data_IF_226434656086
#
_entry.id   IF_226434656086
#
_cell.length_a   1.000
_cell.length_b   1.000
_cell.length_c   1.000
_cell.angle_alpha   90.00
_cell.angle_beta   90.00
_cell.angle_gamma   90.00
#
_symmetry.space_group_name_H-M   'P 1'
#
loop_
_entity.id
_entity.type
_entity.pdbx_description
1 polymer ?
#
# COMPACT_ATOMS: atom_id res chain seq x y z
N UNK A 1 0.37 20.78 -2.64
CA UNK A 1 0.91 19.43 -3.64
C UNK A 1 0.07 18.40 -2.94
N UNK A 2 0.34 17.49 -1.98
CA UNK A 2 0.06 16.20 -1.47
C UNK A 2 -1.52 16.00 -1.81
N UNK A 3 -2.08 17.15 -0.65
CA UNK A 3 -3.31 17.45 -0.32
C UNK A 3 -4.32 17.91 -1.88
N UNK A 4 -3.82 18.52 -2.20
CA UNK A 4 -4.94 18.94 -3.37
C UNK A 4 -4.43 18.14 -4.57
N UNK A 5 -3.23 17.00 -4.70
CA UNK A 5 -3.52 15.49 -5.28
C UNK A 5 -4.84 15.02 -4.31
N UNK A 6 -5.01 14.50 -3.50
CA UNK A 6 -5.79 13.77 -2.50
C UNK A 6 -7.14 14.37 -2.99
N UNK A 7 -7.57 15.87 -2.67
CA UNK A 7 -8.65 15.93 -3.20
C UNK A 7 -9.30 16.24 -4.59
N UNK A 8 -8.38 16.25 -5.75
CA UNK A 8 -8.82 15.43 -6.68
C UNK A 8 -9.12 14.98 -7.07
N UNK A 9 -8.36 13.63 -6.43
CA UNK A 9 -8.96 12.55 -6.56
C UNK A 9 -10.22 12.49 -5.90
N UNK A 10 -10.02 12.62 -4.92
CA UNK A 10 -11.80 12.47 -4.61
C UNK A 10 -12.64 13.26 -4.60
N UNK A 11 -12.59 14.43 -5.59
CA UNK A 11 -13.63 14.85 -6.73
C UNK A 11 -14.21 14.09 -7.92
N UNK A 12 -12.93 13.26 -8.57
CA UNK A 12 -12.84 12.18 -9.46
C UNK A 12 -13.29 10.97 -9.04
N UNK A 13 -13.77 10.35 -7.84
CA UNK A 13 -13.89 9.63 -6.81
C UNK A 13 -15.67 9.86 -7.62
N UNK A 14 -15.82 11.05 -6.67
CA UNK A 14 -17.71 11.64 -6.41
C UNK A 14 -18.13 11.50 -7.82
N UNK A 15 -17.08 12.20 -8.48
CA UNK A 15 -17.97 12.67 -10.30
C UNK A 15 -18.12 10.53 -10.93
N UNK A 16 -17.12 10.41 -10.60
CA UNK A 16 -16.89 8.57 -11.26
C UNK A 16 -18.33 7.83 -10.51
N UNK A 17 -18.37 7.87 -9.47
CA UNK A 17 -19.32 6.90 -8.86
C UNK A 17 -20.83 7.12 -9.43
N UNK A 18 -21.08 8.36 -9.53
CA UNK A 18 -22.24 9.41 -9.94
C UNK A 18 -22.74 9.16 -11.31
N UNK A 19 -21.62 8.45 -12.45
CA UNK A 19 -22.10 8.70 -13.69
C UNK A 19 -22.47 7.45 -14.37
N UNK A 20 -22.50 7.20 -15.63
CA UNK A 20 -22.60 6.35 -16.71
C UNK A 20 -21.39 5.67 -16.83
N UNK A 21 -20.48 5.80 -16.43
CA UNK A 21 -18.73 5.41 -16.30
C UNK A 21 -18.45 4.72 -15.00
N UNK A 22 -19.32 4.42 -13.88
CA UNK A 22 -19.49 3.85 -12.75
C UNK A 22 -18.71 2.38 -12.89
N UNK A 23 -19.19 1.64 -14.17
CA UNK A 23 -18.42 0.23 -13.79
C UNK A 23 -17.31 0.28 -14.86
N UNK A 24 -16.70 0.66 -15.86
CA UNK A 24 -16.06 1.45 -16.49
C UNK A 24 -15.01 1.89 -15.33
N UNK A 25 -15.21 2.46 -14.36
CA UNK A 25 -14.52 3.32 -13.35
C UNK A 25 -13.98 1.71 -12.39
N UNK A 26 -14.63 0.90 -11.94
CA UNK A 26 -14.29 0.55 -10.83
C UNK A 26 -13.97 -0.68 -11.08
N UNK A 27 -13.80 -1.17 -13.02
CA UNK A 27 -13.19 -1.92 -13.88
C UNK A 27 -11.68 -1.74 -13.76
N UNK A 28 -11.00 -0.21 -14.36
CA UNK A 28 -9.77 0.15 -14.14
C UNK A 28 -9.46 0.28 -12.66
N UNK A 29 -10.22 0.60 -11.65
CA UNK A 29 -9.70 0.82 -10.49
C UNK A 29 -9.33 -0.63 -10.22
N UNK A 30 -9.91 -1.71 -10.26
CA UNK A 30 -9.74 -3.64 -10.06
C UNK A 30 -8.62 -4.06 -10.56
N UNK A 31 -8.42 -3.54 -11.81
CA UNK A 31 -7.37 -3.35 -12.73
C UNK A 31 -5.85 -2.99 -11.81
N UNK A 32 -5.81 -1.59 -11.80
CA UNK A 32 -4.98 -1.05 -11.06
C UNK A 32 -4.26 -1.45 -9.86
N UNK A 33 -5.23 -1.59 -8.74
CA UNK A 33 -5.26 -2.32 -7.30
C UNK A 33 -4.47 -3.94 -7.69
N UNK A 34 -5.04 -4.93 -9.20
CA UNK A 34 -4.23 -6.14 -9.49
C UNK A 34 -2.80 -5.94 -9.64
N UNK A 35 -2.17 -5.39 -11.00
CA UNK A 35 -1.21 -4.52 -11.18
C UNK A 35 -0.48 -4.14 -9.98
N UNK A 36 -0.80 -2.97 -9.05
CA UNK A 36 0.23 -2.71 -8.11
C UNK A 36 0.24 -3.91 -6.98
N UNK A 37 -0.59 -4.75 -6.74
CA UNK A 37 -0.57 -5.80 -5.98
C UNK A 37 0.45 -6.86 -6.24
N UNK A 38 0.39 -7.51 -7.64
CA UNK A 38 1.16 -8.07 -7.96
C UNK A 38 3.03 -7.67 -8.39
N UNK A 39 2.90 -6.37 -8.59
CA UNK A 39 4.37 -5.82 -8.19
C UNK A 39 5.10 -5.96 -6.79
N UNK A 40 3.87 -5.94 -5.73
CA UNK A 40 4.21 -5.58 -4.69
C UNK A 40 4.75 -7.29 -4.10
N UNK A 41 3.79 -8.11 -4.63
CA UNK A 41 3.91 -9.21 -4.04
C UNK A 41 5.43 -10.09 -4.28
N UNK A 42 5.52 -9.94 -5.84
CA UNK A 42 7.14 -10.46 -6.31
C UNK A 42 8.01 -9.60 -5.67
N UNK A 43 7.50 -8.52 -5.36
CA UNK A 43 9.22 -8.12 -4.90
C UNK A 43 9.10 -8.58 -3.27
N UNK A 44 8.02 -8.65 -2.41
CA UNK A 44 8.15 -9.27 -1.28
C UNK A 44 8.82 -11.03 -1.57
N UNK A 45 8.30 -11.68 -2.66
CA UNK A 45 8.62 -13.07 -2.73
C UNK A 45 10.12 -13.11 -3.64
N UNK A 46 10.75 -11.91 -3.87
CA UNK A 46 12.40 -11.92 -4.25
C UNK A 46 13.03 -11.93 -2.92
N UNK A 47 12.51 -10.75 -2.08
CA UNK A 47 13.18 -10.71 -1.14
C UNK A 47 13.62 -12.29 0.00
N UNK A 48 11.97 -13.20 0.00
CA UNK A 48 12.30 -14.07 0.21
C UNK A 48 13.16 -15.15 -0.11
N UNK A 49 13.20 -15.16 -0.98
CA UNK A 49 14.00 -15.64 -2.17
C UNK A 49 15.74 -15.38 -1.67
N UNK A 50 15.93 -14.78 -1.47
CA UNK A 50 17.72 -13.50 -1.31
C UNK A 50 17.82 -13.93 0.20
N UNK A 51 16.77 -14.13 1.44
CA UNK A 51 16.71 -14.26 2.73
C UNK A 51 17.26 -13.14 3.42
N UNK A 52 16.14 -12.08 2.94
CA UNK A 52 16.11 -10.93 3.11
C UNK A 52 14.87 -10.58 4.27
N UNK A 53 13.68 -11.23 3.59
CA UNK A 53 12.32 -11.59 4.16
C UNK A 53 12.00 -12.81 5.02
N UNK A 54 11.21 -13.03 5.96
CA UNK A 54 10.82 -14.12 6.61
C UNK A 54 10.34 -14.70 5.41
N UNK A 55 10.94 -16.64 5.90
CA UNK A 55 9.83 -17.39 4.69
C UNK A 55 8.22 -17.54 5.14
N UNK A 56 8.15 -17.52 6.36
CA UNK A 56 6.79 -17.68 6.94
C UNK A 56 5.76 -16.40 6.18
N UNK A 57 6.00 -15.35 5.53
CA UNK A 57 4.89 -14.66 5.08
C UNK A 57 4.45 -15.17 3.52
N UNK A 58 3.31 -14.10 3.70
CA UNK A 58 2.13 -14.50 2.44
C UNK A 58 2.41 -13.06 1.49
N UNK A 59 3.35 -13.27 0.63
CA UNK A 59 3.59 -12.18 -0.22
C UNK A 59 2.31 -11.54 -0.93
N UNK A 60 0.95 -11.56 -1.04
CA UNK A 60 -0.31 -11.34 -1.75
C UNK A 60 -0.98 -11.08 -0.65
N UNK A 61 -1.30 -11.78 0.59
CA UNK A 61 -1.75 -10.42 1.57
C UNK A 61 -1.00 -9.91 2.16
N UNK A 62 0.00 -9.41 2.18
CA UNK A 62 1.17 -8.72 2.42
C UNK A 62 0.91 -6.75 1.81
N UNK A 63 0.99 -7.38 0.20
CA UNK A 63 0.57 -6.83 -0.67
C UNK A 63 -0.82 -5.69 -0.82
N UNK A 64 -1.97 -6.45 -0.49
CA UNK A 64 -3.01 -6.15 -0.48
C UNK A 64 -3.62 -5.19 1.01
N UNK A 65 -2.52 -5.61 2.09
CA UNK A 65 -2.45 -4.85 3.26
C UNK A 65 -1.92 -3.27 3.10
N UNK A 66 -0.82 -3.77 2.45
CA UNK A 66 0.35 -2.43 1.86
C UNK A 66 -0.74 -1.23 1.18
N UNK A 67 -1.29 -1.92 -0.28
CA UNK A 67 -2.20 -0.66 -1.03
C UNK A 67 -3.36 -0.35 -0.20
N UNK A 68 -4.04 -1.53 0.23
CA UNK A 68 -4.96 -0.63 1.54
C UNK A 68 -4.74 0.62 2.46
N UNK A 69 -3.32 0.06 2.91
CA UNK A 69 -3.39 0.81 4.16
C UNK A 69 -2.80 2.30 3.92
N UNK A 70 -1.66 2.57 2.54
CA UNK A 70 -1.47 3.83 1.53
C UNK A 70 -2.69 4.56 1.33
N UNK A 71 -3.43 3.52 0.65
CA UNK A 71 -5.16 4.78 0.32
C UNK A 71 -5.83 5.10 1.56
N UNK A 72 -5.78 4.30 2.96
CA UNK A 72 -6.39 5.10 4.08
C UNK A 72 -5.56 6.21 5.00
N UNK A 73 -3.96 6.20 4.44
CA UNK A 73 -3.23 7.10 5.51
C UNK A 73 -3.33 8.43 4.09
N UNK A 74 -3.74 8.66 3.42
CA UNK A 74 -3.99 9.40 2.42
C UNK A 74 -5.34 10.26 2.73
N UNK A 75 -6.14 9.50 2.87
CA UNK A 75 -8.14 9.91 3.03
C UNK A 75 -7.59 10.24 4.23
N UNK A 76 -6.65 9.85 5.80
CA UNK A 76 -6.70 10.56 6.57
C UNK A 76 -6.07 12.08 6.54
N UNK A 77 -4.99 12.11 5.61
CA UNK A 77 -4.57 13.72 5.50
C UNK A 77 -5.53 14.30 4.84
N UNK A 78 -6.90 13.77 4.43
CA UNK A 78 -7.58 14.44 3.43
C UNK A 78 -9.02 15.17 4.22
N UNK A 79 -8.87 14.71 5.58
CA UNK A 79 -10.29 14.95 6.53
C UNK A 79 -9.29 15.54 7.71
N UNK A 80 -8.34 15.56 8.13
CA UNK A 80 -7.35 16.35 9.03
C UNK A 80 -6.35 17.12 8.73
N UNK A 81 -6.61 18.59 8.61
CA UNK A 81 -5.56 18.99 8.44
C UNK A 81 -4.17 18.88 8.77
N UNK A 82 -4.52 18.43 10.17
CA UNK A 82 -3.50 18.60 11.25
C UNK A 82 -2.64 16.75 11.19
N UNK A 83 -3.18 16.02 10.22
CA UNK A 83 -2.43 14.79 9.88
C UNK A 83 -1.38 14.93 9.53
N UNK A 84 0.03 14.39 10.15
CA UNK A 84 1.36 14.77 9.10
C UNK A 84 1.72 12.95 8.61
N UNK A 85 1.26 13.63 7.01
CA UNK A 85 1.12 12.40 6.03
C UNK A 85 2.12 11.51 5.38
N UNK A 86 3.52 12.28 5.90
CA UNK A 86 4.71 11.85 5.63
C UNK A 86 5.21 11.68 6.75
N UNK A 87 4.89 11.57 8.15
CA UNK A 87 5.56 10.71 9.26
C UNK A 87 4.43 9.41 9.54
N UNK A 88 3.23 9.24 9.01
CA UNK A 88 2.23 8.28 9.52
C UNK A 88 3.09 7.53 7.70
N UNK A 89 3.38 7.35 6.80
CA UNK A 89 3.78 6.92 5.74
C UNK A 89 5.45 6.36 6.16
N UNK A 90 6.07 7.14 6.27
CA UNK A 90 6.98 6.46 6.96
C UNK A 90 7.41 5.33 7.65
N UNK A 91 6.47 5.70 8.88
CA UNK A 91 6.71 5.58 10.24
C UNK A 91 5.62 3.69 9.89
N UNK A 92 4.47 3.95 9.09
CA UNK A 92 4.12 2.62 8.62
C UNK A 92 5.08 1.46 7.31
N UNK A 93 5.87 2.43 6.37
CA UNK A 93 6.95 1.13 5.91
C UNK A 93 7.91 0.98 6.80
N UNK A 94 8.18 1.17 7.81
CA UNK A 94 9.45 1.34 8.53
C UNK A 94 8.87 -0.06 9.66
N UNK A 95 7.67 -0.02 10.21
CA UNK A 95 7.13 -1.04 10.79
C UNK A 95 7.02 -2.69 10.14
N UNK A 96 6.44 -2.10 8.53
CA UNK A 96 6.64 -3.55 7.84
C UNK A 96 7.53 -3.95 7.70
N UNK A 97 8.36 -3.13 7.33
CA UNK A 97 9.57 -3.70 6.73
C UNK A 97 10.97 -4.15 7.60
N UNK A 98 10.57 -3.66 9.13
CA UNK A 98 11.12 -4.49 10.43
C UNK A 98 10.67 -5.60 10.57
N UNK A 99 9.20 -5.55 10.26
CA UNK A 99 8.48 -6.96 10.81
C UNK A 99 8.40 -7.99 9.48
N UNK A 100 8.57 -7.31 8.39
CA UNK A 100 9.36 -9.01 7.53
C UNK A 100 10.74 -9.34 7.18
N UNK A 101 11.78 -7.91 8.06
CA UNK A 101 13.23 -8.76 7.67
C UNK A 101 13.09 -10.20 8.58
N UNK A 102 14.44 -10.63 7.99
CA UNK A 102 14.90 -12.31 8.68
C UNK A 102 15.59 -11.87 9.96
N UNK A 103 15.63 -12.19 10.99
CA UNK A 103 16.43 -12.42 11.99
C UNK A 103 17.85 -12.90 12.06
N UNK A 104 18.86 -12.59 12.04
CA UNK A 104 20.27 -12.68 12.03
C UNK A 104 20.27 -14.63 12.60
N UNK A 105 20.07 -15.50 12.17
CA UNK A 105 20.34 -16.67 12.42
C UNK A 105 21.69 -16.97 13.42
N UNK A 106 21.89 -16.66 14.48
CA UNK A 106 23.25 -16.84 14.95
C UNK A 106 22.90 -18.47 15.37
N UNK A 107 24.26 -19.12 15.11
CA UNK A 107 24.69 -20.17 15.50
C UNK A 107 25.90 -20.07 16.21
N UNK A 108 25.17 -20.23 16.99
CA UNK A 108 26.23 -21.12 18.44
C UNK A 108 26.57 -21.73 18.21
N UNK A 109 27.95 -21.85 17.69
CA UNK A 109 28.86 -22.77 18.07
C UNK A 109 29.13 -23.48 19.68
#
# INVERSE_FOLDING_TARGET
EAKEVYSLSMEFWAASASSKMRERFKEAFRQNYAEFRDIISSLIQEGIERGEFRSDLDPDSLAAVLIGAWDAIGLQAWFDDSFDLMAASKNFMTCIISGMTAKPSYSVN
#
